data_IF_414983058743
#
_entry.id   IF_414983058743
#
_cell.length_a   1.000
_cell.length_b   1.000
_cell.length_c   1.000
_cell.angle_alpha   90.00
_cell.angle_beta   90.00
_cell.angle_gamma   90.00
#
_symmetry.space_group_name_H-M   'P 1'
#
loop_
_entity.id
_entity.type
_entity.pdbx_description
1 polymer ?
#
# COMPACT_ATOMS: atom_id res chain seq x y z
N UNK A 1 -45.28 -21.20 -22.68
CA UNK A 1 -44.00 -21.56 -23.24
C UNK A 1 -43.54 -19.99 -23.31
N UNK A 2 -43.29 -19.39 -22.34
CA UNK A 2 -42.70 -17.98 -21.65
C UNK A 2 -41.90 -17.68 -20.60
N UNK A 3 -41.17 -17.18 -20.52
CA UNK A 3 -40.74 -16.37 -19.27
C UNK A 3 -39.61 -16.92 -18.34
N UNK A 4 -38.48 -16.98 -18.84
CA UNK A 4 -37.51 -17.74 -17.96
C UNK A 4 -36.01 -16.89 -18.13
N UNK A 5 -35.87 -16.02 -17.97
CA UNK A 5 -34.85 -14.90 -19.31
C UNK A 5 -34.86 -13.60 -18.72
N UNK A 6 -35.29 -13.03 -17.46
CA UNK A 6 -35.41 -11.88 -16.87
C UNK A 6 -35.58 -11.72 -15.15
N UNK A 7 -34.62 -12.20 -15.00
CA UNK A 7 -34.38 -12.38 -13.35
C UNK A 7 -32.70 -12.24 -13.77
N UNK A 8 -31.52 -11.85 -13.90
CA UNK A 8 -30.82 -11.54 -13.29
C UNK A 8 -29.83 -9.44 -13.14
N UNK A 9 -30.46 -8.64 -14.02
CA UNK A 9 -29.88 -7.38 -14.26
C UNK A 9 -30.86 -6.77 -12.71
N UNK A 10 -29.37 -6.60 -11.93
CA UNK A 10 -29.59 -6.00 -10.36
C UNK A 10 -29.77 -4.27 -11.50
N UNK A 11 -30.63 -3.73 -10.28
CA UNK A 11 -31.11 -2.22 -10.69
C UNK A 11 -30.10 -1.63 -10.21
N UNK A 12 -28.71 -1.47 -10.27
CA UNK A 12 -27.38 -1.33 -9.35
C UNK A 12 -26.20 -0.48 -10.33
N UNK A 13 -26.54 -1.24 -11.53
CA UNK A 13 -25.14 -0.74 -12.27
C UNK A 13 -24.94 0.44 -12.86
N UNK A 14 -26.12 1.19 -13.02
CA UNK A 14 -26.36 2.18 -13.65
C UNK A 14 -25.95 3.62 -13.41
N UNK A 15 -25.36 3.32 -12.45
CA UNK A 15 -24.36 4.68 -11.32
C UNK A 15 -22.97 4.62 -11.78
N UNK A 16 -23.07 4.59 -13.23
CA UNK A 16 -21.83 5.05 -14.51
C UNK A 16 -20.64 5.54 -13.39
N UNK A 17 -19.62 5.37 -13.12
CA UNK A 17 -18.11 6.19 -12.37
C UNK A 17 -18.38 7.41 -12.76
N UNK A 18 -18.85 7.98 -11.76
CA UNK A 18 -18.76 9.77 -12.26
C UNK A 18 -17.48 10.23 -12.70
N UNK A 19 -17.04 10.36 -14.10
CA UNK A 19 -16.08 10.39 -14.64
C UNK A 19 -15.53 11.95 -14.37
N UNK A 20 -15.58 12.49 -12.98
CA UNK A 20 -14.39 13.74 -12.26
C UNK A 20 -13.08 12.46 -12.20
N UNK A 21 -12.80 11.06 -12.41
CA UNK A 21 -11.92 10.70 -11.91
C UNK A 21 -11.27 11.11 -13.13
N UNK A 22 -11.30 10.98 -14.33
CA UNK A 22 -9.88 10.83 -15.33
C UNK A 22 -8.96 12.20 -15.55
N UNK A 23 -9.91 13.32 -15.44
CA UNK A 23 -9.30 15.05 -15.31
C UNK A 23 -8.84 15.21 -13.92
N UNK A 24 -9.14 14.79 -12.90
CA UNK A 24 -8.10 14.97 -11.95
C UNK A 24 -6.99 13.85 -11.69
N UNK A 25 -6.98 12.76 -12.61
CA UNK A 25 -5.80 12.37 -12.73
C UNK A 25 -4.97 12.28 -14.07
N UNK A 26 -5.74 12.91 -15.14
CA UNK A 26 -5.07 13.16 -16.31
C UNK A 26 -3.67 14.89 -15.92
N UNK A 27 -4.56 15.62 -14.78
CA UNK A 27 -3.99 17.26 -15.09
C UNK A 27 -2.76 17.17 -13.79
N UNK A 28 -2.99 15.99 -12.37
CA UNK A 28 -2.14 15.80 -11.37
C UNK A 28 -1.03 15.29 -12.15
N UNK A 29 -1.01 15.07 -12.79
CA UNK A 29 0.60 14.20 -13.12
C UNK A 29 1.80 15.07 -13.81
N UNK A 30 0.99 16.33 -14.69
CA UNK A 30 1.86 17.02 -15.49
C UNK A 30 2.36 18.45 -13.96
N UNK A 31 1.52 18.61 -12.64
CA UNK A 31 1.72 19.16 -11.90
C UNK A 31 2.03 18.68 -10.76
N UNK A 32 2.73 17.43 -10.73
CA UNK A 32 3.51 16.60 -10.01
C UNK A 32 5.09 16.66 -10.71
N UNK A 33 5.52 16.76 -12.29
CA UNK A 33 6.11 16.71 -12.49
C UNK A 33 6.75 18.12 -12.47
N UNK A 34 5.57 19.37 -12.67
CA UNK A 34 6.40 20.55 -12.31
C UNK A 34 7.24 20.97 -11.49
N UNK A 35 6.13 20.54 -10.85
CA UNK A 35 7.10 21.03 -8.79
C UNK A 35 7.99 19.96 -8.62
N UNK A 36 8.49 18.91 -9.39
CA UNK A 36 9.02 17.88 -9.29
C UNK A 36 10.78 18.76 -10.39
N UNK A 37 10.45 18.95 -10.97
CA UNK A 37 11.08 20.05 -11.52
C UNK A 37 11.34 21.19 -11.44
N UNK A 38 10.69 22.16 -10.51
CA UNK A 38 11.34 23.63 -9.64
C UNK A 38 11.95 22.84 -9.05
N UNK A 39 12.02 21.97 -8.13
CA UNK A 39 12.38 21.58 -6.55
C UNK A 39 13.84 20.85 -7.50
N UNK A 40 13.83 20.40 -8.16
CA UNK A 40 14.72 19.83 -8.58
C UNK A 40 15.84 21.03 -9.31
N UNK A 41 15.44 21.96 -10.20
CA UNK A 41 16.01 23.60 -10.47
C UNK A 41 16.88 24.05 -9.28
N UNK A 42 15.46 24.18 -8.54
CA UNK A 42 16.25 24.87 -6.95
C UNK A 42 16.90 24.14 -6.39
N UNK A 43 16.99 23.13 -5.95
CA UNK A 43 17.92 22.69 -5.05
C UNK A 43 18.78 21.36 -5.97
N UNK A 44 18.97 21.32 -6.87
CA UNK A 44 20.22 20.87 -7.61
C UNK A 44 19.71 19.19 -7.26
N UNK A 45 18.64 18.57 -6.70
CA UNK A 45 18.91 17.54 -5.84
C UNK A 45 17.72 16.43 -6.81
N UNK A 46 18.11 15.39 -7.42
CA UNK A 46 17.71 14.51 -8.41
C UNK A 46 16.92 13.99 -6.91
N UNK A 47 17.38 13.35 -6.27
CA UNK A 47 16.40 13.23 -5.30
C UNK A 47 15.34 13.60 -4.52
N UNK A 48 15.08 14.84 -4.19
CA UNK A 48 14.35 15.13 -4.14
C UNK A 48 13.28 15.06 -4.89
N UNK A 49 13.12 15.34 -6.16
CA UNK A 49 12.34 16.06 -7.11
C UNK A 49 12.05 14.35 -7.50
N UNK A 50 12.62 13.30 -7.50
CA UNK A 50 11.94 11.92 -7.33
C UNK A 50 11.33 11.65 -5.94
N UNK A 51 11.61 12.01 -5.03
CA UNK A 51 10.65 11.77 -3.99
C UNK A 51 9.54 12.27 -4.15
N UNK A 52 9.07 13.88 -4.55
CA UNK A 52 8.09 14.40 -4.86
C UNK A 52 7.21 13.87 -5.88
N UNK A 53 7.57 13.81 -7.32
CA UNK A 53 7.01 12.48 -8.02
C UNK A 53 6.51 11.36 -7.63
N UNK A 54 7.20 10.61 -6.17
CA UNK A 54 7.06 9.28 -6.11
C UNK A 54 5.78 9.65 -4.92
N UNK A 55 5.69 10.87 -4.23
CA UNK A 55 4.44 10.99 -3.67
C UNK A 55 3.17 10.98 -4.33
N UNK A 56 3.08 11.35 -5.33
CA UNK A 56 1.36 11.28 -6.07
C UNK A 56 1.10 9.39 -6.44
N UNK A 57 1.90 8.97 -5.92
CA UNK A 57 1.38 7.22 -5.96
C UNK A 57 0.69 6.71 -4.79
N UNK A 58 1.41 7.62 -3.48
CA UNK A 58 1.04 7.38 -1.80
C UNK A 58 0.16 7.97 -1.94
N UNK A 59 -0.35 9.11 -2.23
CA UNK A 59 -1.71 10.42 -2.07
C UNK A 59 -3.11 9.67 -1.58
N UNK A 60 -3.27 8.57 -2.79
CA UNK A 60 -4.86 7.51 -2.48
C UNK A 60 -4.61 6.72 -1.05
N UNK A 61 -3.50 6.30 -0.70
CA UNK A 61 -3.11 5.59 0.49
C UNK A 61 -3.77 6.45 1.70
N UNK A 62 -2.71 7.91 2.02
CA UNK A 62 -3.31 8.95 2.69
C UNK A 62 -4.70 9.48 2.51
N UNK A 63 -5.16 9.73 1.42
CA UNK A 63 -6.52 10.06 1.05
C UNK A 63 -7.35 8.91 1.92
N UNK A 64 -7.15 7.36 2.13
CA UNK A 64 -7.78 6.48 2.59
C UNK A 64 -7.82 6.41 3.82
N UNK A 65 -6.99 6.80 4.13
CA UNK A 65 -6.64 6.78 5.39
C UNK A 65 -7.11 8.62 6.35
N UNK A 66 -7.12 8.97 6.04
CA UNK A 66 -7.52 10.56 6.41
C UNK A 66 -9.27 10.34 6.36
N UNK A 67 -9.88 9.56 5.67
CA UNK A 67 -11.12 9.35 5.37
C UNK A 67 -11.68 8.25 6.02
N UNK A 68 -10.87 7.18 6.43
CA UNK A 68 -11.16 5.93 7.58
C UNK A 68 -11.21 6.69 8.76
N UNK A 69 -10.31 7.69 8.95
CA UNK A 69 -10.33 8.37 10.59
C UNK A 69 -11.48 9.35 10.34
N UNK A 70 -12.18 9.67 9.93
CA UNK A 70 -13.14 10.94 9.48
C UNK A 70 -14.78 9.36 9.32
N UNK A 71 -14.98 9.13 8.26
CA UNK A 71 -15.98 7.93 8.62
C UNK A 71 -16.09 6.75 10.05
N UNK A 72 -15.01 5.98 10.42
CA UNK A 72 -15.22 5.29 11.45
C UNK A 72 -15.62 5.45 12.63
N UNK A 73 -16.71 5.18 12.50
CA UNK A 73 -17.39 5.60 14.34
C UNK A 73 -15.89 5.24 15.40
N UNK A 74 -15.31 4.29 15.47
CA UNK A 74 -14.05 3.99 16.17
C UNK A 74 -13.46 4.99 15.74
N UNK A 75 -12.61 6.75 16.27
CA UNK A 75 -11.37 6.60 15.82
C UNK A 75 -10.44 6.21 16.39
N UNK A 76 -10.27 5.63 17.31
CA UNK A 76 -8.75 4.71 17.14
C UNK A 76 -8.50 3.59 16.37
N UNK A 77 -9.84 2.92 15.39
CA UNK A 77 -9.85 2.16 14.38
C UNK A 77 -9.47 2.64 12.88
N UNK A 78 -9.84 3.68 12.94
CA UNK A 78 -9.86 4.68 12.49
C UNK A 78 -8.24 5.06 12.01
N UNK A 79 -7.40 5.53 13.11
CA UNK A 79 -6.28 5.86 13.11
C UNK A 79 -5.33 4.95 13.32
N UNK A 80 -5.68 3.66 13.47
CA UNK A 80 -4.50 2.25 13.15
C UNK A 80 -4.50 2.46 11.59
N UNK A 81 -6.19 1.71 11.06
CA UNK A 81 -6.32 1.74 9.75
C UNK A 81 -5.37 2.62 8.86
N UNK A 82 -5.46 4.20 9.38
CA UNK A 82 -4.95 5.03 8.70
C UNK A 82 -3.35 5.59 8.19
N UNK A 83 -2.45 4.58 9.66
CA UNK A 83 -1.57 4.31 9.69
C UNK A 83 -0.77 3.58 8.80
N UNK A 84 -1.56 2.12 8.95
CA UNK A 84 -1.16 1.21 8.11
C UNK A 84 -1.09 1.65 6.54
N UNK A 85 -2.61 2.04 6.37
CA UNK A 85 -2.36 2.59 4.53
C UNK A 85 -1.38 3.46 4.65
N UNK A 86 -0.75 4.46 5.14
CA UNK A 86 0.02 5.60 5.17
C UNK A 86 1.87 4.78 5.22
N UNK A 87 1.48 3.24 5.90
CA UNK A 87 2.53 2.60 5.36
C UNK A 87 2.59 2.05 4.25
N UNK A 88 1.58 1.68 3.43
CA UNK A 88 1.63 1.23 1.99
C UNK A 88 2.28 2.68 1.53
N UNK A 89 2.15 3.32 1.66
CA UNK A 89 2.34 4.48 0.76
C UNK A 89 4.08 4.44 0.80
N UNK A 90 4.28 4.51 1.74
CA UNK A 90 5.76 4.18 2.07
C UNK A 90 6.84 3.34 1.03
N UNK A 91 6.01 1.77 1.24
CA UNK A 91 6.42 0.79 0.25
C UNK A 91 6.45 1.00 -1.04
N UNK A 92 5.38 1.80 -1.55
CA UNK A 92 5.02 2.01 -3.19
C UNK A 92 6.10 2.70 -3.91
N UNK A 93 6.35 4.02 -2.95
CA UNK A 93 7.79 5.11 -2.89
C UNK A 93 9.05 4.60 -2.83
N UNK A 94 9.31 3.88 -1.75
CA UNK A 94 10.44 2.98 -2.01
C UNK A 94 10.36 1.55 -2.99
N UNK A 95 9.63 1.22 -3.49
CA UNK A 95 9.41 -0.05 -4.52
C UNK A 95 10.34 0.87 -5.65
N UNK A 96 9.41 1.81 -6.00
CA UNK A 96 9.21 3.18 -7.32
C UNK A 96 11.00 3.16 -7.38
N UNK A 97 11.27 3.84 -6.23
CA UNK A 97 12.30 4.60 -5.84
C UNK A 97 14.06 3.82 -6.43
N UNK A 98 13.42 2.58 -6.30
CA UNK A 98 14.15 1.08 -6.38
C UNK A 98 14.25 1.05 -8.13
N UNK A 99 12.99 1.29 -8.30
CA UNK A 99 13.34 0.81 -9.64
C UNK A 99 13.60 2.04 -10.31
N UNK A 100 13.61 2.88 -10.46
CA UNK A 100 14.54 4.13 -10.77
C UNK A 100 16.06 4.19 -10.70
N UNK A 101 16.25 3.59 -9.58
CA UNK A 101 17.88 3.12 -9.11
C UNK A 101 18.47 2.12 -10.30
N UNK A 102 17.91 1.14 -10.17
CA UNK A 102 17.95 -0.09 -10.97
C UNK A 102 17.89 0.38 -12.41
N UNK A 103 17.09 0.62 -12.65
CA UNK A 103 17.13 1.54 -14.29
C UNK A 103 18.24 2.49 -14.45
N UNK A 104 18.94 3.39 -13.64
CA UNK A 104 19.82 4.16 -13.81
C UNK A 104 20.89 3.24 -14.08
N UNK A 105 20.90 2.30 -12.82
CA UNK A 105 22.20 1.53 -12.99
C UNK A 105 22.59 0.80 -14.53
N UNK A 106 21.15 0.14 -14.64
CA UNK A 106 20.78 -0.48 -16.30
C UNK A 106 21.26 0.21 -17.33
N UNK A 107 20.97 1.33 -17.58
CA UNK A 107 21.24 2.59 -18.31
C UNK A 107 22.81 3.23 -18.69
N UNK A 108 23.35 3.19 -17.08
CA UNK A 108 25.32 3.21 -17.30
C UNK A 108 25.77 2.07 -17.50
N UNK A 109 25.25 0.81 -17.47
CA UNK A 109 25.94 -0.07 -17.53
C UNK A 109 25.75 -0.78 -19.04
N UNK A 110 25.10 0.05 -19.57
CA UNK A 110 24.75 -0.33 -21.20
C UNK A 110 26.29 -0.08 -22.22
N UNK A 111 26.68 -1.45 -22.47
CA UNK A 111 27.59 -0.51 -24.05
C UNK A 111 27.48 0.13 -24.59
N UNK A 112 26.13 0.16 -25.14
CA UNK A 112 25.34 0.96 -25.84
C UNK A 112 25.01 2.25 -25.71
N UNK A 113 25.38 2.59 -24.38
CA UNK A 113 25.27 4.63 -24.36
C UNK A 113 26.13 5.13 -23.87
N UNK A 114 26.17 5.71 -25.01
CA UNK A 114 27.51 7.11 -25.30
C UNK A 114 26.79 8.04 -24.31
N UNK A 115 26.76 7.71 -22.87
CA UNK A 115 26.01 8.57 -21.59
C UNK A 115 27.16 10.01 -21.77
N UNK A 116 26.50 10.96 -21.26
CA UNK A 116 27.44 11.93 -21.26
C UNK A 116 28.69 12.03 -20.01
N UNK A 117 29.85 12.82 -20.76
CA UNK A 117 31.37 12.68 -20.24
C UNK A 117 31.43 12.76 -18.21
N UNK A 118 30.34 13.31 -17.84
CA UNK A 118 29.99 13.24 -16.36
C UNK A 118 29.47 12.67 -15.53
N UNK A 119 30.35 11.41 -15.46
CA UNK A 119 30.13 10.12 -14.50
C UNK A 119 30.26 10.35 -13.11
N UNK A 120 30.62 11.98 -12.37
CA UNK A 120 31.09 11.86 -11.19
C UNK A 120 29.34 12.57 -11.12
N UNK A 121 28.60 13.83 -11.88
CA UNK A 121 26.99 13.87 -11.75
C UNK A 121 26.10 12.60 -11.61
N UNK A 122 26.68 11.76 -12.69
CA UNK A 122 25.66 10.30 -12.23
C UNK A 122 25.87 9.94 -10.97
N UNK A 123 27.00 9.55 -11.02
CA UNK A 123 27.17 8.75 -9.11
C UNK A 123 26.40 9.88 -7.81
N UNK A 124 26.90 11.11 -8.04
CA UNK A 124 26.29 12.16 -7.23
C UNK A 124 24.61 11.67 -7.56
N UNK A 125 23.82 11.62 -8.37
CA UNK A 125 22.37 11.21 -8.70
C UNK A 125 22.35 9.95 -7.81
N UNK A 126 23.12 8.81 -8.16
CA UNK A 126 22.72 7.44 -7.45
C UNK A 126 22.48 8.11 -6.37
N UNK A 127 23.71 8.67 -5.41
CA UNK A 127 24.07 8.74 -4.20
C UNK A 127 22.59 9.12 -3.23
N UNK A 128 22.62 10.18 -3.87
CA UNK A 128 21.64 11.36 -3.33
C UNK A 128 20.34 10.60 -3.67
N UNK A 129 19.94 9.55 -4.73
CA UNK A 129 18.77 8.61 -4.58
C UNK A 129 18.77 7.59 -3.28
N UNK A 130 19.70 6.71 -3.50
CA UNK A 130 19.98 5.76 -2.45
C UNK A 130 19.64 6.35 -0.97
N UNK A 131 20.46 7.49 -0.70
CA UNK A 131 20.07 8.08 0.59
C UNK A 131 18.64 8.43 1.25
N UNK A 132 18.34 9.04 0.17
CA UNK A 132 16.75 9.36 -0.50
C UNK A 132 15.85 8.32 0.14
N UNK A 133 16.14 7.45 -0.46
CA UNK A 133 15.19 5.76 -0.30
C UNK A 133 15.53 5.39 1.02
N UNK A 134 16.40 5.14 1.14
CA UNK A 134 16.71 4.93 2.96
C UNK A 134 16.35 5.56 4.04
N UNK A 135 15.91 6.90 3.75
CA UNK A 135 15.38 7.85 4.79
C UNK A 135 14.13 7.35 4.99
N UNK A 136 13.15 7.41 3.61
CA UNK A 136 11.89 6.89 3.24
C UNK A 136 11.29 5.66 3.88
N UNK A 137 12.16 4.88 3.79
CA UNK A 137 12.06 3.55 4.21
C UNK A 137 12.23 3.51 5.55
N UNK A 138 13.13 3.91 6.13
CA UNK A 138 13.56 4.01 7.88
C UNK A 138 11.51 4.63 8.03
N UNK A 139 11.51 5.90 7.51
CA UNK A 139 10.36 6.54 8.26
C UNK A 139 8.90 5.43 7.68
N UNK A 140 9.01 4.85 6.89
CA UNK A 140 7.57 3.34 6.74
C UNK A 140 7.62 2.78 6.90
N UNK A 141 8.97 2.11 7.64
CA UNK A 141 9.28 0.87 8.95
C UNK A 141 8.66 1.67 10.48
N UNK A 142 9.10 2.89 10.97
CA UNK A 142 8.90 3.43 11.77
C UNK A 142 6.83 3.63 11.91
N UNK A 143 6.27 3.93 10.60
CA UNK A 143 5.16 4.27 11.00
C UNK A 143 4.15 2.54 10.96
N UNK A 144 5.15 2.02 10.22
CA UNK A 144 4.05 0.70 10.09
C UNK A 144 4.22 0.07 11.24
N UNK A 145 5.44 0.06 12.29
CA UNK A 145 5.90 -0.70 13.40
C UNK A 145 5.64 0.31 14.45
N UNK A 146 4.99 1.34 14.45
CA UNK A 146 3.89 2.20 15.33
C UNK A 146 2.23 2.05 15.70
N UNK A 147 2.07 1.63 14.08
CA UNK A 147 0.45 1.23 13.70
C UNK A 147 0.57 -0.30 13.83
N UNK A 148 1.23 -0.87 13.93
CA UNK A 148 1.00 -2.45 14.49
C UNK A 148 0.71 -2.00 16.14
N UNK A 149 2.00 -1.88 17.04
CA UNK A 149 2.16 -1.45 18.28
C UNK A 149 0.54 -0.88 18.63
N UNK A 150 0.30 -0.16 18.37
CA UNK A 150 -1.14 0.64 18.72
C UNK A 150 -2.13 -0.56 18.52
N UNK A 151 -2.32 -1.08 17.42
CA UNK A 151 -3.46 -2.47 17.22
C UNK A 151 -3.19 -3.25 18.38
N UNK A 152 -1.61 -3.62 18.23
CA UNK A 152 -1.67 -4.25 19.82
C UNK A 152 -2.28 -3.97 21.29
N UNK A 153 -2.26 -3.01 21.63
CA UNK A 153 -2.42 -2.27 22.62
C UNK A 153 -3.55 -1.85 23.04
N UNK A 154 -4.77 -1.61 21.52
CA UNK A 154 -5.79 -1.70 21.47
C UNK A 154 -6.68 -3.34 21.37
N UNK A 155 -5.39 -4.30 20.79
CA UNK A 155 -6.19 -5.53 20.34
C UNK A 155 -7.32 -5.44 19.37
N UNK A 156 -7.08 -4.50 19.03
CA UNK A 156 -8.02 -4.39 17.85
C UNK A 156 -7.46 -4.93 16.69
N UNK A 157 -8.26 -6.02 15.62
CA UNK A 157 -7.87 -6.45 14.73
C UNK A 157 -8.27 -5.32 13.45
N UNK A 158 -7.33 -5.48 12.23
CA UNK A 158 -7.38 -4.46 11.42
C UNK A 158 -8.01 -5.18 10.08
N UNK A 159 -8.67 -4.88 9.27
CA UNK A 159 -8.92 -5.51 7.52
C UNK A 159 -8.42 -4.22 6.68
N UNK A 160 -7.67 -4.51 5.52
CA UNK A 160 -7.32 -3.63 4.51
C UNK A 160 -7.40 -4.22 3.43
N UNK A 161 -7.91 -3.93 2.66
CA UNK A 161 -8.83 -4.84 1.29
C UNK A 161 -8.63 -3.69 -0.09
N UNK A 162 -9.02 -4.23 -0.89
CA UNK A 162 -8.64 -3.47 -2.23
C UNK A 162 -10.25 -2.63 -2.60
N UNK A 163 -11.59 -3.40 -1.83
CA UNK A 163 -12.43 -2.96 -1.85
C UNK A 163 -13.04 -1.50 -0.76
N UNK A 164 -12.32 -1.77 -0.12
CA UNK A 164 -11.91 -0.37 1.12
C UNK A 164 -10.77 0.61 0.40
N UNK A 165 -10.16 0.10 0.05
CA UNK A 165 -9.29 1.14 -1.32
C UNK A 165 -9.61 2.00 -2.25
N UNK A 166 -11.21 1.46 -2.50
CA UNK A 166 -12.12 1.81 -3.49
C UNK A 166 -13.10 2.81 -3.00
N UNK A 167 -13.77 3.00 -1.93
CA UNK A 167 -14.56 3.22 -0.87
C UNK A 167 -14.31 4.76 -0.76
N UNK A 168 -13.50 5.35 -1.15
CA UNK A 168 -13.23 6.97 -0.38
C UNK A 168 -13.81 7.71 -2.49
N UNK A 169 -13.93 6.89 -3.07
CA UNK A 169 -13.90 7.37 -4.04
C UNK A 169 -15.95 7.42 -4.41
N UNK A 170 -16.21 6.02 -4.02
CA UNK A 170 -17.49 6.25 -4.34
C UNK A 170 -18.56 6.88 -3.03
N UNK A 171 -17.71 7.25 -2.03
CA UNK A 171 -17.83 8.19 -0.44
C UNK A 171 -19.11 7.14 0.10
N UNK A 172 -18.90 5.84 0.25
CA UNK A 172 -19.67 4.73 0.72
C UNK A 172 -19.36 4.20 1.49
N UNK A 173 -19.87 4.53 3.12
CA UNK A 173 -19.77 3.78 4.10
C UNK A 173 -21.01 3.24 4.79
N UNK A 174 -21.13 2.00 5.04
CA UNK A 174 -19.81 1.12 4.96
C UNK A 174 -19.63 0.84 3.59
N UNK A 175 -18.53 0.23 3.11
CA UNK A 175 -18.22 -0.41 2.14
C UNK A 175 -19.03 -1.88 1.22
N UNK A 176 -19.44 -1.65 0.09
CA UNK A 176 -20.60 -2.28 -0.42
C UNK A 176 -19.90 -3.76 -0.11
N UNK A 177 -18.47 -3.88 -0.44
CA UNK A 177 -17.72 -5.48 -0.31
C UNK A 177 -17.97 -6.08 0.87
N UNK A 178 -18.43 -5.10 1.70
CA UNK A 178 -19.34 -6.27 3.29
C UNK A 178 -20.83 -6.78 2.99
N UNK A 179 -21.53 -6.32 2.02
CA UNK A 179 -22.99 -7.01 1.41
C UNK A 179 -22.99 -8.35 0.46
N UNK A 180 -22.02 -7.99 -0.08
CA UNK A 180 -22.14 -9.46 -1.20
C UNK A 180 -21.39 -10.65 -1.13
N UNK A 181 -20.46 -10.50 -0.03
CA UNK A 181 -19.56 -11.90 -0.22
C UNK A 181 -19.95 -12.44 1.32
N UNK A 182 -20.44 -12.57 2.20
CA UNK A 182 -20.99 -13.05 3.22
C UNK A 182 -21.33 -14.29 2.99
N UNK A 183 -22.77 -14.63 1.68
CA UNK A 183 -23.23 -15.72 1.71
C UNK A 183 -22.42 -16.66 1.08
N UNK A 184 -21.70 -16.74 -0.28
CA UNK A 184 -21.76 -17.89 -0.88
C UNK A 184 -20.84 -18.06 -1.83
N UNK A 185 -19.23 -17.03 -1.42
CA UNK A 185 -18.13 -17.02 -1.85
C UNK A 185 -16.93 -16.79 -1.56
N UNK A 186 -16.98 -16.34 -0.68
CA UNK A 186 -15.59 -15.50 -0.20
C UNK A 186 -14.73 -16.52 0.52
N UNK A 187 -14.69 -17.95 0.12
CA UNK A 187 -13.43 -18.62 0.79
C UNK A 187 -12.13 -18.33 0.59
N UNK A 188 -11.88 -17.57 -0.49
CA UNK A 188 -10.73 -17.15 -0.93
C UNK A 188 -9.78 -15.45 -0.45
N UNK A 189 -10.72 -14.73 -0.27
CA UNK A 189 -10.33 -13.36 -0.02
C UNK A 189 -9.25 -13.15 1.03
N UNK A 190 -8.10 -13.77 0.87
CA UNK A 190 -7.18 -14.08 1.99
C UNK A 190 -6.88 -11.91 1.48
N UNK A 191 -6.51 -11.55 3.01
CA UNK A 191 -6.12 -10.40 3.02
C UNK A 191 -5.14 -9.87 2.28
N UNK A 192 -5.04 -9.35 1.08
CA UNK A 192 -3.94 -9.63 0.63
C UNK A 192 -3.33 -8.51 0.66
N UNK A 193 -3.80 -7.50 0.87
CA UNK A 193 -2.69 -6.00 1.18
C UNK A 193 -2.22 -5.66 2.73
N UNK A 194 -2.69 -6.84 3.69
CA UNK A 194 -1.86 -7.38 4.97
C UNK A 194 -0.48 -8.62 4.35
N UNK A 195 -1.25 -8.90 3.65
CA UNK A 195 -0.02 -9.84 3.17
C UNK A 195 1.18 -9.16 2.13
N UNK A 196 0.29 -8.06 1.40
CA UNK A 196 1.26 -7.32 0.51
C UNK A 196 2.21 -6.48 1.56
N UNK A 197 1.26 -5.67 2.58
CA UNK A 197 2.06 -5.11 3.38
C UNK A 197 3.16 -5.68 4.14
N UNK A 198 3.01 -7.18 4.60
CA UNK A 198 3.73 -8.00 4.93
C UNK A 198 5.22 -8.50 4.22
N UNK A 199 4.84 -9.03 2.91
CA UNK A 199 5.59 -8.71 1.62
C UNK A 199 6.88 -7.81 1.87
N UNK A 200 6.28 -6.46 1.67
CA UNK A 200 6.82 -4.98 1.54
C UNK A 200 8.07 -4.61 2.64
N UNK A 201 7.23 -5.45 4.11
CA UNK A 201 7.84 -5.24 5.30
C UNK A 201 9.00 -6.36 5.28
N UNK A 202 9.02 -7.27 5.03
CA UNK A 202 10.22 -8.10 4.09
C UNK A 202 10.96 -8.40 3.22
N UNK A 203 10.62 -7.66 2.12
CA UNK A 203 11.54 -6.85 1.49
C UNK A 203 12.39 -5.69 1.48
N UNK A 204 12.11 -4.83 2.35
CA UNK A 204 12.46 -3.70 2.82
C UNK A 204 13.69 -4.21 3.96
N UNK A 205 13.65 -5.26 4.88
CA UNK A 205 14.28 -5.61 5.50
C UNK A 205 15.99 -5.71 4.81
N UNK A 206 15.99 -6.75 3.95
CA UNK A 206 17.23 -6.95 3.43
C UNK A 206 17.39 -5.89 2.32
N UNK A 207 16.74 -4.86 2.13
CA UNK A 207 17.29 -3.89 1.04
C UNK A 207 18.05 -2.59 1.83
N UNK A 208 17.27 -2.15 3.00
CA UNK A 208 18.06 -1.57 4.02
C UNK A 208 19.17 -1.84 4.34
N UNK A 209 19.61 -3.20 4.46
CA UNK A 209 20.85 -3.76 5.51
C UNK A 209 21.53 -4.46 3.84
N UNK A 210 21.22 -5.26 3.23
CA UNK A 210 21.71 -5.62 2.43
C UNK A 210 22.59 -5.13 1.19
N UNK A 211 21.76 -3.91 0.75
CA UNK A 211 22.08 -2.83 -0.28
C UNK A 211 23.41 -2.26 0.36
N UNK A 212 23.57 -1.63 1.43
CA UNK A 212 24.52 -0.96 2.12
C UNK A 212 25.76 -2.13 1.82
N UNK A 213 25.68 -2.99 2.23
CA UNK A 213 26.38 -4.30 2.43
C UNK A 213 27.12 -4.33 1.44
N UNK A 214 26.00 -4.59 0.54
CA UNK A 214 27.12 -4.71 -0.88
C UNK A 214 27.42 -3.74 -1.71
N UNK A 215 26.93 -2.35 -1.67
CA UNK A 215 27.72 -1.52 -1.86
C UNK A 215 29.15 -1.49 -1.28
N UNK A 216 29.15 -1.43 -0.19
CA UNK A 216 30.65 -1.29 0.56
C UNK A 216 30.94 -2.44 0.50
N UNK A 217 30.97 -3.86 0.08
CA UNK A 217 31.45 -4.85 -0.39
C UNK A 217 32.38 -5.01 -1.33
N UNK A 218 31.64 -4.33 -2.48
CA UNK A 218 31.42 -4.54 -3.91
C UNK A 218 33.08 -3.66 -3.69
N UNK A 219 32.88 -1.89 -3.17
CA UNK A 219 33.75 -1.25 -2.81
C UNK A 219 34.90 -1.52 -2.25
N UNK A 220 34.84 -2.84 -1.23
CA UNK A 220 36.29 -3.15 -0.46
C UNK A 220 36.77 -4.76 -1.43
N UNK A 221 36.03 -5.53 -2.10
CA UNK A 221 36.16 -6.07 -3.34
C UNK A 221 37.36 -5.65 -4.10
N UNK A 222 37.10 -4.47 -5.01
CA UNK A 222 37.77 -3.61 -5.67
C UNK A 222 38.78 -3.38 -5.26
N UNK A 223 39.57 -3.87 -3.83
CA UNK A 223 40.01 -2.96 -2.94
C UNK A 223 41.11 -4.64 -2.58
N UNK A 224 41.01 -5.71 -3.09
CA UNK A 224 41.34 -6.94 -2.56
C UNK A 224 41.67 -7.58 -1.58
N UNK A 225 41.16 -6.80 -0.55
CA UNK A 225 41.40 -7.38 0.81
C UNK A 225 40.21 -8.32 1.66
N UNK A 226 39.29 -8.56 1.32
CA UNK A 226 37.95 -9.32 2.11
C UNK A 226 37.85 -10.64 1.59
N UNK A 227 37.90 -11.59 2.73
CA UNK A 227 37.68 -13.12 2.41
C UNK A 227 36.73 -13.52 3.68
N UNK A 228 35.75 -12.58 4.08
CA UNK A 228 34.63 -12.39 4.92
C UNK A 228 33.55 -12.87 4.76
N UNK A 229 33.41 -12.76 3.35
CA UNK A 229 31.75 -12.51 2.67
C UNK A 229 30.66 -13.48 2.71
N UNK A 230 30.85 -14.30 2.68
CA UNK A 230 29.96 -15.57 3.36
C UNK A 230 29.23 -15.36 4.27
N UNK A 231 30.49 -15.05 5.84
CA UNK A 231 29.77 -14.71 6.53
C UNK A 231 28.46 -13.34 7.03
N UNK A 232 29.31 -12.44 6.33
CA UNK A 232 28.20 -11.47 6.60
C UNK A 232 26.55 -11.38 6.03
N UNK A 233 26.99 -12.28 4.94
CA UNK A 233 25.54 -12.61 3.93
C UNK A 233 25.09 -13.30 4.73
N UNK A 234 25.11 -15.05 5.40
CA UNK A 234 24.72 -15.45 6.19
C UNK A 234 23.98 -15.18 7.34
N UNK A 235 24.89 -13.93 7.82
CA UNK A 235 24.04 -13.21 9.11
C UNK A 235 23.21 -11.84 9.08
N UNK A 236 23.20 -11.68 7.71
CA UNK A 236 22.10 -10.29 6.99
C UNK A 236 20.65 -11.42 6.87
N UNK A 237 20.61 -12.36 5.93
CA UNK A 237 19.63 -13.54 5.59
C UNK A 237 19.04 -14.34 6.77
N UNK A 238 20.06 -15.16 7.68
CA UNK A 238 19.35 -14.99 9.32
C UNK A 238 18.68 -14.12 10.25
N UNK A 239 19.25 -13.00 10.14
CA UNK A 239 18.52 -12.09 10.55
C UNK A 239 17.89 -11.47 9.98
N UNK A 240 17.50 -11.50 8.40
CA UNK A 240 16.32 -11.12 7.82
C UNK A 240 14.87 -12.11 8.22
N UNK A 241 15.65 -13.49 7.94
CA UNK A 241 14.57 -14.77 8.54
C UNK A 241 14.09 -14.42 10.05
N UNK A 242 14.73 -14.41 10.61
CA UNK A 242 14.43 -14.30 12.14
C UNK A 242 13.37 -12.98 12.54
N UNK A 243 13.32 -11.99 11.96
CA UNK A 243 13.08 -10.61 11.93
C UNK A 243 11.14 -11.15 11.23
N UNK A 244 11.34 -11.54 9.82
CA UNK A 244 10.37 -11.95 8.52
C UNK A 244 9.39 -13.10 9.79
N UNK A 245 9.84 -13.83 10.61
CA UNK A 245 9.19 -14.67 11.38
C UNK A 245 8.47 -14.30 12.70
N UNK A 246 9.23 -13.40 13.31
CA UNK A 246 8.53 -12.87 14.54
C UNK A 246 7.59 -11.39 13.80
N UNK A 247 7.64 -10.90 12.83
CA UNK A 247 6.80 -10.24 12.30
C UNK A 247 5.66 -10.94 11.42
N UNK A 248 5.62 -11.73 11.23
CA UNK A 248 4.69 -13.12 10.66
C UNK A 248 3.78 -12.94 12.13
N UNK A 249 4.05 -13.93 13.00
CA UNK A 249 3.41 -14.18 13.96
C UNK A 249 2.50 -12.64 14.58
N UNK A 250 3.33 -11.72 14.62
CA UNK A 250 3.18 -10.68 14.85
C UNK A 250 1.64 -9.78 14.33
N UNK A 251 2.10 -10.41 12.72
CA UNK A 251 0.62 -9.72 11.57
C UNK A 251 -0.53 -10.67 12.09
N UNK A 252 -0.15 -12.03 12.60
CA UNK A 252 -1.58 -12.79 12.42
C UNK A 252 -2.27 -12.46 14.00
N UNK A 253 -1.35 -11.73 14.80
CA UNK A 253 -2.10 -11.41 15.72
C UNK A 253 -3.11 -10.41 15.69
N UNK A 254 -2.85 -9.54 14.64
CA UNK A 254 -3.49 -8.06 14.42
C UNK A 254 -4.83 -8.19 13.55
N UNK A 255 -4.02 -9.20 12.55
CA UNK A 255 -4.64 -9.02 11.11
C UNK A 255 -5.94 -9.66 11.11
N UNK A 256 -7.22 -9.04 11.11
CA UNK A 256 -9.01 -9.67 10.68
C UNK A 256 -8.54 -11.17 9.60
N UNK A 257 -9.44 -12.20 10.01
CA UNK A 257 -9.88 -12.95 8.71
C UNK A 257 -10.95 -12.10 8.04
N UNK A 258 -11.73 -11.77 8.50
CA UNK A 258 -13.23 -10.98 7.58
C UNK A 258 -13.28 -10.10 8.33
N UNK A 259 -14.24 -8.89 7.34
CA UNK A 259 -14.21 -7.61 8.12
C UNK A 259 -14.89 -7.63 9.07
N UNK A 260 -16.24 -8.93 9.38
CA UNK A 260 -16.61 -8.77 10.81
C UNK A 260 -15.91 -8.79 12.07
N UNK A 261 -14.75 -9.14 11.96
CA UNK A 261 -13.60 -9.40 12.74
C UNK A 261 -13.20 -7.99 13.71
N UNK A 262 -13.25 -7.11 12.15
CA UNK A 262 -12.98 -5.31 12.49
C UNK A 262 -14.12 -4.27 13.10
N UNK A 263 -15.07 -4.96 12.41
CA UNK A 263 -16.57 -3.90 12.45
C UNK A 263 -17.60 -4.56 12.35
N UNK A 264 -17.58 -5.34 14.38
CA UNK A 264 -18.47 -6.23 14.51
C UNK A 264 -20.22 -5.55 14.27
N UNK A 265 -20.21 -4.26 14.59
CA UNK A 265 -21.12 -3.67 14.45
C UNK A 265 -21.99 -3.75 13.71
N UNK A 266 -21.46 -3.72 12.39
CA UNK A 266 -22.19 -3.45 11.16
C UNK A 266 -22.88 -4.90 11.07
N UNK A 267 -22.81 -6.10 11.47
CA UNK A 267 -23.45 -7.11 11.62
C UNK A 267 -24.87 -7.19 12.15
N UNK A 268 -24.75 -6.68 13.44
CA UNK A 268 -25.76 -6.87 14.01
C UNK A 268 -26.78 -5.47 13.46
N UNK A 269 -26.43 -4.54 12.37
CA UNK A 269 -27.53 -3.62 11.94
C UNK A 269 -27.99 -4.58 10.82
N UNK A 270 -27.46 -5.76 10.03
CA UNK A 270 -27.73 -6.49 9.29
C UNK A 270 -29.40 -7.67 9.39
N UNK A 271 -28.87 -7.70 10.84
CA UNK A 271 -29.46 -9.32 11.43
C UNK A 271 -31.07 -8.52 11.80
N UNK A 272 -31.34 -7.24 12.83
CA UNK A 272 -32.31 -6.97 12.83
C UNK A 272 -33.36 -6.30 11.61
N UNK A 273 -32.65 -6.51 10.80
CA UNK A 273 -33.63 -6.05 9.60
C UNK A 273 -34.32 -7.09 8.76
N UNK A 274 -33.65 -8.28 8.88
CA UNK A 274 -34.25 -9.53 8.26
C UNK A 274 -35.71 -10.51 9.31
N UNK A 275 -35.51 -10.03 10.49
CA UNK A 275 -36.61 -10.28 11.19
C UNK A 275 -37.70 -10.00 11.75
N UNK A 276 -37.74 -8.74 10.56
CA UNK A 276 -39.04 -7.67 10.72
C UNK A 276 -40.02 -8.82 9.84
N UNK A 277 -41.23 -8.76 10.79
CA UNK A 277 -42.13 -9.87 10.33
C UNK A 277 -42.47 -9.62 8.58
N UNK A 278 -42.12 -10.35 7.19
CA UNK A 278 -42.22 -10.14 6.41
C UNK A 278 -43.63 -8.87 6.05
N UNK A 279 -43.39 -8.06 5.60
CA UNK A 279 -44.54 -6.43 5.76
C UNK A 279 -45.28 -7.23 4.95
N UNK A 280 -46.27 -8.23 5.76
CA UNK A 280 -47.45 -8.26 5.51
C UNK A 280 -48.15 -7.91 3.75
N UNK A 281 -47.73 -8.31 2.51
CA UNK A 281 -48.78 -8.08 1.13
C UNK A 281 -49.48 -7.75 1.29
N UNK A 282 -49.89 -6.23 1.53
CA UNK A 282 -51.32 -5.95 1.41
C UNK A 282 -51.82 -6.21 0.15
N UNK A 283 -52.40 -7.35 0.19
CA UNK A 283 -53.20 -7.89 -0.93
C UNK A 283 -53.91 -6.42 -1.22
N UNK A 284 -53.52 -5.89 -2.76
CA UNK A 284 -54.27 -4.91 -3.76
C UNK A 284 -55.28 -5.47 -3.72
N UNK A 285 -56.72 -5.22 -3.53
CA UNK A 285 -58.23 -5.89 -4.27
C UNK A 285 -58.04 -5.61 -5.54
N UNK A 286 -58.01 -6.76 -6.35
CA UNK A 286 -58.31 -6.98 -7.64
C UNK A 286 -59.43 -6.11 -7.73
N UNK A 287 -59.70 -5.35 -8.48
CA UNK A 287 -60.25 -4.54 -9.68
C UNK A 287 -60.84 -4.98 -11.16
#
# INVERSE_FOLDING_TARGET
MSSADSADSWPGDDLGPTDTSWLDRAWMWPLFGLIGLLVFEVTASSGMAIAIFCVKFGMKDVRLGLWLNRQDSNLERGRITGLLAASIMGLKITLLSLCVVVLLAILLSSPFGQLPQNRRAIQHSIHSVSVTTAVAMLVALAISSYGFHLARRIRQKVWLDNGLLRAPQEDTWPPTCFSTEFGRGAGHGRNTVIDLAQFAYLLQLPLVIGVPITIGVWFDIRQRQFHGWPGVWLAVLSGVGLVTWLMRRNVNLVAAQTPAECWPELLESHDENEDGPPESVAQQPAE
#
